data_IF_707867944211
#
_entry.id   IF_707867944211
#
_cell.length_a   1.000
_cell.length_b   1.000
_cell.length_c   1.000
_cell.angle_alpha   90.00
_cell.angle_beta   90.00
_cell.angle_gamma   90.00
#
_symmetry.space_group_name_H-M   'P 1'
#
loop_
_entity.id
_entity.type
_entity.pdbx_description
1 polymer ?
#
# COMPACT_ATOMS: atom_id res chain seq x y z
N UNK A 1 -6.98 45.74 34.17
CA UNK A 1 -7.30 45.02 35.24
C UNK A 1 -9.06 45.04 35.57
N UNK A 2 -9.64 43.91 35.73
CA UNK A 2 -9.95 42.71 35.28
C UNK A 2 -11.26 42.11 35.13
N UNK A 3 -11.35 41.23 34.39
CA UNK A 3 -12.79 40.47 34.13
C UNK A 3 -12.00 39.04 33.89
N UNK A 4 -12.64 38.26 34.98
CA UNK A 4 -13.15 36.58 34.17
C UNK A 4 -13.71 36.18 35.28
N UNK A 5 -14.71 35.74 35.59
CA UNK A 5 -15.74 35.01 36.60
C UNK A 5 -15.96 33.90 35.82
N UNK A 6 -16.49 32.53 37.19
CA UNK A 6 -16.48 31.30 36.71
C UNK A 6 -17.30 30.53 36.43
N UNK A 7 -17.36 29.36 35.62
CA UNK A 7 -17.40 27.92 35.78
C UNK A 7 -19.10 27.94 34.56
N UNK A 8 -18.73 26.43 33.75
CA UNK A 8 -19.81 25.46 34.08
C UNK A 8 -19.12 24.59 33.41
N UNK A 9 -19.19 22.96 34.26
CA UNK A 9 -19.59 22.10 33.48
C UNK A 9 -20.95 21.32 33.93
N UNK A 10 -21.21 20.64 32.55
CA UNK A 10 -22.51 19.44 32.46
C UNK A 10 -22.20 18.44 31.75
N UNK A 11 -22.53 17.37 31.89
CA UNK A 11 -22.32 15.93 31.41
C UNK A 11 -24.05 15.63 31.03
N UNK A 12 -24.14 14.36 30.17
CA UNK A 12 -25.19 13.44 30.09
C UNK A 12 -26.54 14.14 29.72
N UNK A 13 -27.15 13.10 28.91
CA UNK A 13 -27.73 11.97 28.69
C UNK A 13 -28.11 11.36 27.50
N UNK A 14 -28.07 10.01 27.31
CA UNK A 14 -28.26 8.86 26.78
C UNK A 14 -29.75 9.02 25.90
N UNK A 15 -29.93 8.51 24.78
CA UNK A 15 -31.59 7.97 24.49
C UNK A 15 -30.69 6.76 23.42
N UNK A 16 -31.03 5.60 23.49
CA UNK A 16 -31.79 4.63 22.73
C UNK A 16 -33.27 4.20 22.25
N UNK A 17 -33.29 4.02 21.13
CA UNK A 17 -34.60 3.82 21.25
C UNK A 17 -34.83 2.93 19.38
N UNK A 18 -35.04 1.17 19.53
CA UNK A 18 -35.32 0.52 18.32
C UNK A 18 -36.85 1.23 18.01
N UNK A 19 -36.89 1.22 16.55
CA UNK A 19 -37.55 1.03 15.45
C UNK A 19 -37.45 -0.05 14.36
N UNK A 20 -38.40 -0.84 14.11
CA UNK A 20 -38.08 -1.32 12.95
C UNK A 20 -39.46 -1.34 12.32
N UNK A 21 -39.81 -1.01 11.07
CA UNK A 21 -40.44 -1.22 10.01
C UNK A 21 -40.60 -0.74 8.56
N UNK A 22 -40.75 -1.37 7.83
CA UNK A 22 -41.44 -1.71 6.01
C UNK A 22 -40.70 -1.04 5.71
N UNK A 23 -40.96 -1.84 4.28
CA UNK A 23 -40.47 -1.51 2.72
C UNK A 23 -41.77 -1.25 2.05
N UNK A 24 -41.60 -0.51 1.49
CA UNK A 24 -42.39 0.24 -0.14
C UNK A 24 -41.54 0.92 -1.20
N UNK A 25 -42.05 0.12 -2.16
CA UNK A 25 -41.51 1.11 -3.42
C UNK A 25 -40.89 2.10 -4.08
N UNK A 26 -40.45 1.81 -5.73
CA UNK A 26 -40.12 3.14 -6.44
C UNK A 26 -39.30 4.16 -5.99
N UNK A 27 -38.06 4.80 -7.03
CA UNK A 27 -38.15 4.45 -8.48
C UNK A 27 -36.41 4.68 -8.83
N UNK A 28 -36.23 3.96 -10.28
CA UNK A 28 -34.85 4.02 -10.70
C UNK A 28 -34.20 5.51 -11.05
N UNK A 29 -32.48 5.53 -10.44
CA UNK A 29 -31.75 5.66 -10.79
C UNK A 29 -30.46 5.09 -10.54
N UNK A 30 -30.27 4.36 -11.60
CA UNK A 30 -29.05 3.35 -11.15
C UNK A 30 -27.89 3.96 -11.64
N UNK A 31 -27.23 4.61 -10.58
CA UNK A 31 -26.17 5.52 -10.82
C UNK A 31 -25.39 4.23 -9.89
N UNK A 32 -24.10 3.64 -10.94
CA UNK A 32 -23.42 2.19 -11.10
C UNK A 32 -22.32 2.77 -10.67
N UNK A 33 -22.21 2.76 -9.13
CA UNK A 33 -20.90 2.96 -7.93
C UNK A 33 -20.80 2.00 -7.89
N UNK A 34 -19.83 1.60 -8.86
CA UNK A 34 -18.40 0.71 -8.40
C UNK A 34 -17.62 1.51 -7.61
N UNK A 35 -17.98 2.23 -6.74
CA UNK A 35 -16.74 2.36 -5.20
C UNK A 35 -15.79 1.53 -5.32
N UNK A 36 -14.54 1.94 -6.08
CA UNK A 36 -13.52 1.54 -5.62
C UNK A 36 -13.21 1.39 -4.19
N UNK A 37 -13.70 0.02 -3.68
CA UNK A 37 -13.22 -0.26 -2.10
C UNK A 37 -11.18 -0.19 -2.09
N UNK A 38 -10.84 1.10 -2.66
CA UNK A 38 -9.36 1.46 -2.18
C UNK A 38 -9.16 1.23 -0.40
N UNK A 39 -9.72 0.70 0.43
CA UNK A 39 -9.54 0.40 1.60
C UNK A 39 -8.25 0.04 1.81
N UNK A 40 -7.32 0.35 1.33
CA UNK A 40 -5.98 -0.22 1.77
C UNK A 40 -5.57 -0.56 3.43
N UNK A 41 -6.67 -1.32 3.95
CA UNK A 41 -6.41 -1.84 5.42
C UNK A 41 -6.75 -2.83 5.31
N UNK A 42 -6.25 -3.92 5.27
CA UNK A 42 -6.10 -4.98 5.78
C UNK A 42 -7.24 -5.75 5.62
N UNK A 43 -8.25 -6.02 4.28
CA UNK A 43 -8.71 -6.92 3.82
C UNK A 43 -8.16 -7.38 2.14
N UNK A 44 -7.01 -7.74 2.51
CA UNK A 44 -6.46 -8.94 1.46
C UNK A 44 -6.88 -9.94 2.38
N UNK A 45 -8.22 -10.76 1.06
CA UNK A 45 -8.30 -12.58 0.97
C UNK A 45 -8.24 -12.51 2.53
N UNK A 46 -8.75 -12.60 3.56
CA UNK A 46 -8.99 -13.36 4.53
C UNK A 46 -7.51 -13.92 5.21
N UNK A 47 -7.03 -14.06 5.67
CA UNK A 47 -5.38 -14.24 5.90
C UNK A 47 -5.71 -15.24 6.43
N UNK A 48 -6.19 -16.24 6.64
CA UNK A 48 -6.44 -17.33 6.91
C UNK A 48 -6.67 -18.44 5.74
N UNK A 49 -6.79 -18.14 4.50
CA UNK A 49 -7.41 -18.58 3.18
C UNK A 49 -6.29 -18.98 2.23
N UNK A 50 -5.18 -18.25 2.22
CA UNK A 50 -4.31 -18.35 1.28
C UNK A 50 -3.26 -19.04 1.92
N UNK A 51 -2.91 -19.32 3.42
CA UNK A 51 -1.84 -20.38 3.91
C UNK A 51 -2.61 -21.66 3.97
N UNK A 52 -3.94 -21.82 3.92
CA UNK A 52 -4.57 -23.07 3.72
C UNK A 52 -5.16 -23.56 2.34
N UNK A 53 -4.26 -22.98 1.94
CA UNK A 53 -4.53 -23.83 0.03
C UNK A 53 -3.67 -24.14 -0.22
N UNK A 54 -3.18 -25.10 -0.23
CA UNK A 54 -1.54 -25.89 -1.08
C UNK A 54 -1.52 -25.83 -2.71
N UNK A 55 -2.48 -25.62 -3.05
CA UNK A 55 -2.71 -25.78 -4.78
C UNK A 55 -2.26 -24.52 -5.15
N UNK A 56 -2.89 -23.35 -4.38
CA UNK A 56 -2.64 -21.62 -4.52
C UNK A 56 -1.17 -21.34 -4.10
N UNK A 57 -0.42 -21.76 -3.39
CA UNK A 57 1.00 -22.08 -3.05
C UNK A 57 2.32 -22.58 -4.08
N UNK A 58 1.09 -23.77 -4.37
CA UNK A 58 1.96 -24.16 -5.45
C UNK A 58 2.19 -23.65 -7.16
N UNK A 59 0.88 -23.16 -7.68
CA UNK A 59 0.35 -22.55 -8.78
C UNK A 59 1.57 -21.29 -8.28
N UNK A 60 2.00 -20.42 -7.19
CA UNK A 60 2.50 -19.40 -7.37
C UNK A 60 3.67 -19.70 -6.66
N UNK A 61 4.32 -20.77 -6.37
CA UNK A 61 5.61 -21.05 -6.71
C UNK A 61 5.98 -21.42 -8.42
N UNK A 62 5.25 -21.79 -8.98
CA UNK A 62 5.63 -22.47 -10.11
C UNK A 62 5.33 -21.25 -11.16
N UNK A 63 4.65 -20.07 -10.82
CA UNK A 63 4.68 -18.72 -11.73
C UNK A 63 5.97 -18.10 -11.82
N UNK A 64 7.32 -18.33 -10.61
CA UNK A 64 8.34 -17.63 -10.75
C UNK A 64 8.11 -16.18 -10.55
N UNK A 65 6.76 -15.85 -10.29
CA UNK A 65 6.43 -14.33 -10.45
C UNK A 65 7.17 -13.65 -8.63
N UNK A 66 7.52 -14.60 -7.63
CA UNK A 66 7.80 -14.09 -6.64
C UNK A 66 9.22 -14.75 -6.31
N UNK A 67 9.77 -13.87 -5.54
CA UNK A 67 11.39 -14.38 -4.64
C UNK A 67 10.92 -14.92 -3.42
N UNK A 68 10.28 -15.78 -3.34
CA UNK A 68 9.94 -16.74 -2.19
C UNK A 68 11.37 -17.87 -1.60
N UNK A 69 12.24 -17.21 -2.08
CA UNK A 69 13.41 -17.99 -1.71
C UNK A 69 13.79 -17.55 -0.56
N UNK A 70 15.05 -18.38 0.48
CA UNK A 70 15.43 -18.05 1.53
C UNK A 70 16.40 -17.22 0.92
N UNK A 71 17.04 -16.40 1.71
CA UNK A 71 18.28 -15.47 1.74
C UNK A 71 18.91 -14.89 3.43
N UNK A 72 20.46 -14.78 3.42
CA UNK A 72 20.85 -14.31 4.26
C UNK A 72 20.28 -12.27 4.41
N UNK A 73 20.06 -12.13 5.43
CA UNK A 73 19.86 -10.94 5.73
C UNK A 73 20.13 -10.16 7.32
N UNK A 74 20.61 -9.11 7.26
CA UNK A 74 20.70 -8.49 8.61
C UNK A 74 19.63 -7.34 9.37
N UNK A 75 19.65 -7.65 10.16
CA UNK A 75 18.48 -7.04 10.74
C UNK A 75 19.07 -6.89 12.39
N UNK A 76 18.51 -5.83 12.98
CA UNK A 76 18.48 -5.64 14.59
C UNK A 76 18.17 -5.69 15.25
N UNK A 77 18.08 -6.77 16.17
CA UNK A 77 18.09 -7.65 17.38
C UNK A 77 18.39 -7.55 18.30
N UNK A 78 17.21 -6.88 19.49
CA UNK A 78 18.11 -6.67 20.63
C UNK A 78 19.32 -5.69 20.77
N UNK A 79 19.31 -4.14 20.28
CA UNK A 79 20.10 -3.50 19.82
C UNK A 79 21.75 -4.04 18.84
N UNK A 80 21.64 -5.67 18.91
CA UNK A 80 22.74 -6.19 18.02
C UNK A 80 22.37 -6.26 16.57
N UNK A 81 23.37 -5.97 15.76
CA UNK A 81 23.15 -6.71 14.33
C UNK A 81 23.65 -8.54 13.88
N UNK A 82 22.00 -9.24 14.08
CA UNK A 82 22.14 -10.38 13.82
C UNK A 82 22.46 -10.97 11.91
N UNK A 83 23.15 -11.62 11.75
CA UNK A 83 22.60 -12.71 10.31
C UNK A 83 21.50 -13.33 10.31
N UNK A 84 20.50 -13.77 9.89
CA UNK A 84 19.47 -14.36 9.65
C UNK A 84 19.15 -15.04 8.48
N UNK A 85 18.62 -16.10 8.15
CA UNK A 85 18.35 -16.65 7.03
C UNK A 85 16.49 -16.62 7.54
N UNK A 86 16.01 -15.17 5.88
CA UNK A 86 15.17 -14.56 5.89
C UNK A 86 14.25 -14.87 4.30
N UNK A 87 13.39 -14.41 4.36
CA UNK A 87 12.50 -14.39 2.89
C UNK A 87 11.27 -12.90 3.39
N UNK A 88 10.85 -12.77 2.25
CA UNK A 88 9.99 -11.78 2.15
C UNK A 88 8.75 -12.55 1.71
N UNK A 89 7.75 -12.21 2.37
CA UNK A 89 5.93 -12.89 1.65
C UNK A 89 5.43 -11.84 1.28
N UNK A 90 5.35 -11.66 0.33
CA UNK A 90 4.04 -10.47 -0.44
C UNK A 90 2.71 -11.09 0.10
N UNK A 91 2.27 -12.19 0.21
CA UNK A 91 0.76 -12.58 0.70
C UNK A 91 -0.11 -12.12 1.96
N UNK A 92 1.45 -12.20 3.04
CA UNK A 92 0.68 -11.52 4.06
C UNK A 92 1.63 -10.01 4.21
N UNK A 93 2.34 -9.75 3.64
CA UNK A 93 3.56 -9.09 3.47
C UNK A 93 4.39 -9.01 4.96
N UNK A 94 4.44 -10.18 4.90
CA UNK A 94 5.88 -10.73 5.90
C UNK A 94 6.86 -10.83 6.00
N UNK A 95 7.96 -10.41 6.94
CA UNK A 95 9.23 -11.23 6.77
C UNK A 95 9.30 -12.25 7.88
N UNK A 96 9.35 -13.22 7.06
CA UNK A 96 9.60 -14.65 7.46
C UNK A 96 10.84 -14.73 7.79
N UNK A 97 11.42 -15.67 8.56
CA UNK A 97 12.57 -16.13 9.58
C UNK A 97 13.12 -17.79 9.62
N UNK A 98 13.38 -18.16 9.39
CA UNK A 98 13.99 -19.41 9.86
C UNK A 98 14.47 -19.54 10.79
N UNK A 99 13.90 -20.07 12.19
CA UNK A 99 14.81 -20.21 13.71
C UNK A 99 14.33 -22.06 14.02
N UNK A 100 15.69 -22.56 14.19
CA UNK A 100 15.60 -23.93 14.52
C UNK A 100 14.32 -24.81 13.68
N UNK A 101 14.29 -24.73 12.55
CA UNK A 101 13.48 -25.67 11.64
C UNK A 101 12.30 -24.64 11.69
N UNK A 102 11.66 -23.62 12.24
CA UNK A 102 10.31 -23.43 12.18
C UNK A 102 10.41 -22.24 11.46
N UNK A 103 9.32 -21.75 10.94
CA UNK A 103 8.84 -20.38 10.13
C UNK A 103 8.06 -19.45 11.14
N UNK A 104 9.13 -18.49 11.57
CA UNK A 104 8.44 -17.56 12.21
C UNK A 104 8.13 -15.98 11.92
N UNK A 105 6.93 -15.35 11.63
CA UNK A 105 6.80 -14.01 11.27
C UNK A 105 7.57 -12.80 12.59
N UNK A 106 8.28 -12.15 11.69
CA UNK A 106 8.77 -10.92 12.39
C UNK A 106 7.66 -10.61 12.76
N UNK A 107 7.43 -9.33 14.01
CA UNK A 107 6.16 -8.53 13.96
C UNK A 107 6.86 -6.95 13.33
N UNK A 108 5.97 -6.76 13.13
CA UNK A 108 5.93 -5.40 12.00
C UNK A 108 6.04 -4.26 13.67
N UNK A 109 7.23 -3.55 13.56
CA UNK A 109 7.49 -2.02 14.02
C UNK A 109 7.72 -1.40 13.46
N UNK A 110 7.52 0.00 13.65
CA UNK A 110 7.43 1.06 12.19
C UNK A 110 9.61 0.90 12.70
N UNK A 111 10.08 1.86 11.56
CA UNK A 111 11.55 1.97 10.89
C UNK A 111 12.62 0.77 11.47
N UNK A 112 11.66 -0.59 11.46
CA UNK A 112 12.40 -1.58 11.67
C UNK A 112 12.49 -1.99 9.98
N UNK A 113 14.37 -2.28 9.87
CA UNK A 113 14.98 -2.09 8.60
C UNK A 113 15.25 -3.50 8.33
N UNK A 114 15.27 -4.49 7.42
CA UNK A 114 15.83 -5.34 7.30
C UNK A 114 16.71 -5.73 5.97
N UNK A 115 18.11 -5.87 5.63
CA UNK A 115 18.69 -6.03 4.36
C UNK A 115 18.79 -7.00 4.32
N UNK A 116 18.73 -7.77 3.29
CA UNK A 116 19.26 -8.73 2.53
C UNK A 116 20.42 -8.92 1.45
N UNK A 117 21.71 -9.68 2.19
CA UNK A 117 22.89 -9.09 1.99
C UNK A 117 23.02 -10.13 0.30
N UNK A 118 22.14 -11.28 0.09
CA UNK A 118 22.43 -11.90 -1.34
C UNK A 118 21.79 -10.80 -2.47
N UNK A 119 20.76 -10.43 -2.23
CA UNK A 119 19.58 -9.32 -3.37
C UNK A 119 20.44 -8.03 -3.00
N UNK A 120 21.16 -7.61 -2.41
CA UNK A 120 20.76 -5.77 -2.17
C UNK A 120 19.73 -4.88 -2.18
N UNK A 121 19.06 -5.81 -1.38
CA UNK A 121 17.37 -5.00 -1.11
C UNK A 121 17.18 -4.95 0.43
N UNK A 122 16.86 -3.47 1.04
CA UNK A 122 16.51 -3.16 1.83
C UNK A 122 14.78 -3.08 1.97
N UNK A 123 14.66 -3.81 3.15
CA UNK A 123 12.86 -3.65 3.27
C UNK A 123 12.63 -2.71 4.81
N UNK A 124 11.99 -1.69 4.70
CA UNK A 124 11.71 -0.90 6.02
C UNK A 124 10.03 -1.06 6.76
N UNK A 125 10.09 -1.54 7.14
CA UNK A 125 8.71 -1.33 8.31
C UNK A 125 8.24 -0.23 7.88
N UNK A 126 7.15 0.59 7.35
CA UNK A 126 6.56 2.28 7.85
C UNK A 126 5.22 1.82 7.93
N UNK A 127 4.90 2.64 8.53
CA UNK A 127 3.31 3.41 9.49
C UNK A 127 2.77 4.11 8.22
N UNK A 128 1.68 4.03 7.78
CA UNK A 128 1.02 4.76 6.46
C UNK A 128 -0.56 5.08 7.53
N UNK A 129 -1.63 6.04 6.40
CA UNK A 129 -2.78 6.16 6.77
C UNK A 129 -2.91 5.47 6.04
N UNK A 130 -4.29 4.66 5.81
CA UNK A 130 -5.28 3.82 4.82
C UNK A 130 -5.93 5.01 4.32
N UNK A 131 -7.07 4.63 3.47
CA UNK A 131 -8.39 5.61 2.67
C UNK A 131 -9.24 5.45 4.03
N UNK A 132 -9.38 4.75 4.62
CA UNK A 132 -10.43 4.45 5.65
C UNK A 132 -10.31 5.16 7.35
N UNK A 133 -9.02 6.21 7.12
CA UNK A 133 -8.18 6.69 7.88
C UNK A 133 -7.74 5.89 9.70
N UNK A 134 -7.56 4.48 9.12
CA UNK A 134 -6.64 4.03 10.25
C UNK A 134 -5.23 4.23 9.88
N UNK A 135 -4.44 3.50 10.53
CA UNK A 135 -2.77 3.66 10.39
C UNK A 135 -2.56 1.77 10.68
N UNK A 136 -1.75 2.00 9.48
CA UNK A 136 -1.44 0.45 8.98
C UNK A 136 -0.01 0.55 9.00
N UNK A 137 0.86 -0.84 9.66
CA UNK A 137 2.39 -0.80 9.11
C UNK A 137 2.31 -1.72 8.12
N UNK A 138 3.90 -1.39 7.32
CA UNK A 138 3.69 -2.85 5.95
C UNK A 138 5.17 -2.51 5.90
N UNK A 139 5.70 -3.70 4.97
CA UNK A 139 7.26 -3.73 4.87
C UNK A 139 6.79 -2.83 3.29
N UNK A 140 7.78 -1.84 2.95
CA UNK A 140 8.57 -1.15 1.91
C UNK A 140 9.94 -1.66 1.48
N UNK A 141 10.37 -1.78 0.49
CA UNK A 141 11.42 -1.88 -0.24
C UNK A 141 11.72 -0.24 -0.34
N UNK A 142 13.58 -0.20 0.45
CA UNK A 142 13.75 1.51 0.16
C UNK A 142 14.37 1.94 -1.10
N UNK A 143 13.66 2.49 -1.77
CA UNK A 143 14.61 3.03 -3.27
C UNK A 143 15.27 4.09 -2.44
N UNK A 144 16.44 4.28 -2.71
CA UNK A 144 17.83 5.56 -2.56
C UNK A 144 18.05 5.75 -3.91
N UNK A 145 17.55 5.44 -5.17
CA UNK A 145 17.60 6.06 -6.26
C UNK A 145 17.57 7.55 -7.13
N UNK A 146 17.40 8.31 -5.70
CA UNK A 146 17.09 9.70 -5.66
C UNK A 146 17.88 10.45 -4.36
N UNK A 147 18.89 11.43 -4.59
CA UNK A 147 19.50 11.60 -3.23
C UNK A 147 18.90 12.97 -2.58
N UNK A 148 17.83 13.49 -3.12
CA UNK A 148 16.45 14.12 -2.42
C UNK A 148 14.99 14.07 -2.50
N UNK A 149 14.91 12.67 -2.46
CA UNK A 149 13.64 11.73 -2.58
C UNK A 149 13.90 10.36 -2.31
N UNK A 150 12.98 9.68 -0.78
CA UNK A 150 12.71 8.55 -0.31
C UNK A 150 11.30 8.11 -1.37
N UNK A 151 11.78 7.01 -2.11
CA UNK A 151 10.42 6.30 -2.92
C UNK A 151 10.55 5.58 -2.15
N UNK A 152 9.41 4.54 -2.14
CA UNK A 152 9.38 3.29 -1.07
C UNK A 152 8.28 2.59 -1.99
N UNK A 153 8.92 1.37 -2.64
CA UNK A 153 8.27 0.60 -3.18
C UNK A 153 7.49 -0.53 -2.52
N UNK A 154 6.04 -1.10 -2.87
CA UNK A 154 5.51 -2.12 -2.20
C UNK A 154 5.27 -2.53 -3.33
N UNK A 155 5.40 -4.12 -3.09
CA UNK A 155 4.96 -4.94 -4.04
C UNK A 155 4.25 -5.88 -3.51
N UNK A 156 2.75 -6.11 -4.36
CA UNK A 156 1.58 -6.69 -3.95
C UNK A 156 1.27 -7.69 -4.92
N UNK A 157 -0.03 -8.49 -4.80
CA UNK A 157 -0.37 -9.76 -5.28
C UNK A 157 -1.83 -9.74 -5.23
N UNK A 158 -2.13 -8.82 -6.99
CA UNK A 158 -3.39 -9.44 -7.09
C UNK A 158 -4.04 -10.42 -8.10
N UNK A 159 -5.22 -10.71 -7.80
CA UNK A 159 -6.35 -11.95 -8.24
C UNK A 159 -5.41 -11.23 -10.06
N UNK A 160 -5.58 -11.93 -11.05
CA UNK A 160 -5.73 -11.86 -12.19
C UNK A 160 -7.20 -11.87 -12.91
N UNK A 161 -8.15 -10.41 -13.19
CA UNK A 161 -9.19 -10.59 -13.22
C UNK A 161 -9.54 -11.50 -14.68
N UNK A 162 -8.97 -11.73 -15.52
CA UNK A 162 -8.63 -12.55 -16.58
C UNK A 162 -8.65 -13.69 -16.58
N UNK A 163 -7.90 -14.33 -15.40
CA UNK A 163 -7.57 -15.81 -15.18
C UNK A 163 -8.94 -16.34 -15.97
N UNK A 164 -8.45 -17.56 -16.51
CA UNK A 164 -9.51 -18.01 -17.44
C UNK A 164 -10.22 -17.80 -18.58
N UNK A 165 -10.02 -16.59 -18.79
CA UNK A 165 -10.49 -15.84 -19.98
C UNK A 165 -9.89 -16.05 -21.19
N UNK A 166 -10.76 -16.03 -22.40
CA UNK A 166 -10.61 -16.21 -23.64
C UNK A 166 -9.71 -14.96 -24.63
N UNK A 167 -8.98 -14.71 -24.81
CA UNK A 167 -8.81 -13.30 -25.25
C UNK A 167 -8.15 -13.66 -26.49
N UNK A 168 -9.08 -13.03 -27.47
CA UNK A 168 -9.34 -13.05 -28.86
C UNK A 168 -8.20 -12.39 -29.27
N UNK A 169 -6.80 -12.65 -29.42
CA UNK A 169 -5.57 -12.16 -30.06
C UNK A 169 -6.13 -12.78 -31.78
N UNK A 170 -6.03 -11.86 -32.55
CA UNK A 170 -6.66 -11.65 -33.61
C UNK A 170 -6.28 -12.55 -34.84
N UNK A 171 -5.96 -13.88 -34.40
CA UNK A 171 -6.00 -15.29 -34.80
C UNK A 171 -5.91 -16.48 -33.95
N UNK A 172 -5.16 -16.12 -32.69
CA UNK A 172 -5.65 -17.33 -31.62
C UNK A 172 -6.05 -17.45 -30.47
N UNK A 173 -6.91 -17.82 -30.21
CA UNK A 173 -7.76 -17.85 -28.61
C UNK A 173 -6.43 -18.14 -27.92
N UNK A 174 -5.93 -17.03 -26.79
CA UNK A 174 -5.00 -17.56 -25.57
C UNK A 174 -5.94 -17.53 -24.65
N UNK A 175 -6.06 -18.39 -23.99
CA UNK A 175 -6.55 -18.66 -22.20
C UNK A 175 -5.76 -18.25 -21.53
N UNK A 176 -5.73 -16.71 -20.85
CA UNK A 176 -4.64 -16.85 -19.60
C UNK A 176 -4.73 -17.18 -18.30
N UNK A 177 -3.88 -18.05 -18.55
CA UNK A 177 -3.48 -19.01 -17.27
C UNK A 177 -2.93 -18.53 -16.12
N UNK A 178 -2.40 -17.41 -15.74
CA UNK A 178 -2.03 -16.58 -14.71
C UNK A 178 -2.84 -15.78 -13.92
N UNK A 179 -3.15 -16.93 -12.79
CA UNK A 179 -4.45 -16.23 -11.85
C UNK A 179 -3.95 -15.26 -10.95
N UNK A 180 -2.91 -15.36 -10.87
CA UNK A 180 -2.33 -13.77 -10.10
C UNK A 180 -1.09 -13.16 -10.74
N UNK A 181 -0.96 -11.56 -10.73
CA UNK A 181 -0.23 -10.81 -10.93
C UNK A 181 0.65 -10.28 -9.88
N UNK A 182 1.52 -10.27 -10.12
CA UNK A 182 2.31 -8.96 -9.17
C UNK A 182 2.32 -7.21 -9.50
N UNK A 183 1.97 -6.80 -9.10
CA UNK A 183 1.63 -5.30 -8.64
C UNK A 183 2.66 -4.19 -8.20
N UNK A 184 3.27 -3.70 -8.41
CA UNK A 184 4.21 -2.62 -7.96
C UNK A 184 3.52 -1.45 -7.68
N UNK A 185 3.49 -0.72 -5.91
CA UNK A 185 2.70 0.18 -6.05
C UNK A 185 4.30 1.30 -5.28
N UNK A 186 4.14 2.97 -5.69
CA UNK A 186 5.16 3.62 -5.21
C UNK A 186 4.35 4.65 -3.92
N UNK A 187 5.29 5.09 -2.97
CA UNK A 187 5.13 5.56 -2.59
C UNK A 187 6.00 7.22 -2.06
N UNK A 188 5.70 7.72 -1.47
CA UNK A 188 6.70 8.98 -1.29
C UNK A 188 6.43 9.46 0.23
N UNK A 189 7.36 10.05 0.59
CA UNK A 189 7.22 10.00 2.41
C UNK A 189 7.12 12.07 1.92
N UNK A 190 5.95 12.72 2.77
CA UNK A 190 6.35 14.14 2.88
C UNK A 190 7.09 14.61 4.04
N UNK A 191 7.18 15.99 4.59
CA UNK A 191 7.56 16.61 5.44
C UNK A 191 7.18 16.13 6.84
N UNK A 192 6.00 16.01 6.99
CA UNK A 192 5.30 14.81 8.04
C UNK A 192 5.29 13.60 8.74
N UNK A 193 6.43 13.20 7.75
CA UNK A 193 6.64 11.36 7.55
C UNK A 193 5.03 10.80 7.10
N UNK A 194 4.26 11.18 6.53
CA UNK A 194 3.15 10.45 6.08
C UNK A 194 3.78 9.76 4.58
N UNK A 195 2.81 8.74 4.28
CA UNK A 195 3.28 8.38 3.20
C UNK A 195 1.85 8.51 2.11
N UNK A 196 2.11 8.83 1.08
CA UNK A 196 1.38 9.59 0.15
C UNK A 196 1.90 8.30 -1.10
N UNK A 197 0.90 7.61 -1.96
CA UNK A 197 0.37 7.06 -2.92
C UNK A 197 1.21 7.97 -4.27
N UNK A 198 2.04 7.31 -5.14
CA UNK A 198 2.31 8.01 -6.72
C UNK A 198 1.31 7.57 -7.42
N UNK A 199 0.63 8.51 -8.16
CA UNK A 199 -0.13 7.69 -9.10
C UNK A 199 -0.25 8.97 -10.23
N UNK A 200 -0.70 8.48 -11.23
CA UNK A 200 -1.19 9.35 -12.34
C UNK A 200 -2.85 9.48 -12.07
N UNK A 201 -3.81 8.71 -10.99
CA UNK A 201 -5.25 8.92 -11.19
C UNK A 201 -5.42 10.15 -10.85
N UNK A 202 -6.29 11.06 -11.88
CA UNK A 202 -6.53 12.11 -11.37
C UNK A 202 -7.91 12.69 -10.01
N UNK A 203 -8.34 11.71 -10.09
CA UNK A 203 -9.26 11.56 -8.29
C UNK A 203 -8.76 10.93 -6.94
N UNK A 204 -7.27 10.31 -7.23
CA UNK A 204 -6.68 9.99 -6.11
C UNK A 204 -5.71 11.24 -6.04
N UNK A 205 -5.47 12.02 -6.93
CA UNK A 205 -4.44 12.97 -6.73
C UNK A 205 -5.44 14.32 -6.48
N UNK A 206 -6.30 14.49 -6.65
CA UNK A 206 -7.37 15.27 -6.05
C UNK A 206 -7.96 15.37 -4.75
N UNK A 207 -7.79 14.25 -4.14
CA UNK A 207 -7.95 13.63 -3.04
C UNK A 207 -6.90 14.20 -1.99
N UNK A 208 -5.55 13.79 -2.40
CA UNK A 208 -4.83 13.52 -1.87
C UNK A 208 -3.65 14.88 -1.25
N UNK A 209 -3.85 15.53 -2.58
CA UNK A 209 -3.22 17.03 -2.73
C UNK A 209 -4.07 18.16 -3.28
N UNK A 210 -5.23 18.41 -2.22
CA UNK A 210 -6.42 19.28 -2.77
C UNK A 210 -5.88 20.33 -3.19
N UNK A 211 -4.66 21.06 -2.52
CA UNK A 211 -4.43 22.83 -3.10
C UNK A 211 -3.71 22.09 -4.16
N UNK A 212 -2.77 21.57 -4.70
CA UNK A 212 -1.90 21.48 -5.26
C UNK A 212 -2.19 20.51 -7.01
N UNK A 213 -3.45 19.97 -6.48
CA UNK A 213 -3.76 18.89 -7.57
C UNK A 213 -3.57 19.59 -8.86
N UNK A 214 -4.11 20.78 -9.33
CA UNK A 214 -3.98 21.18 -10.79
C UNK A 214 -2.65 21.38 -11.33
N UNK A 215 -1.75 21.77 -10.79
CA UNK A 215 -0.15 21.70 -11.00
C UNK A 215 -0.14 20.21 -10.96
N UNK A 216 0.65 19.45 -10.06
CA UNK A 216 0.69 18.28 -10.37
C UNK A 216 -0.12 17.09 -11.88
N UNK A 217 -1.43 17.27 -11.45
CA UNK A 217 -2.20 16.74 -13.12
C UNK A 217 -1.53 17.35 -14.59
N UNK A 218 -1.45 18.46 -14.18
CA UNK A 218 -0.77 19.41 -15.29
C UNK A 218 0.73 19.11 -15.68
N UNK A 219 1.14 18.61 -14.48
CA UNK A 219 2.89 18.10 -14.99
C UNK A 219 2.92 16.67 -15.61
N UNK A 220 2.39 15.86 -15.00
CA UNK A 220 1.76 14.60 -15.44
C UNK A 220 1.30 14.55 -16.86
N UNK A 221 0.24 15.33 -17.32
CA UNK A 221 0.33 15.35 -19.15
C UNK A 221 1.63 15.90 -19.73
N UNK A 222 2.10 17.06 -19.15
CA UNK A 222 3.18 17.72 -20.22
C UNK A 222 4.53 16.81 -20.31
N UNK A 223 4.48 16.15 -19.05
CA UNK A 223 5.92 14.93 -19.05
C UNK A 223 5.38 14.07 -19.90
N UNK A 224 4.13 13.61 -19.71
CA UNK A 224 3.84 12.11 -19.90
C UNK A 224 3.81 11.14 -19.37
N UNK A 225 3.85 11.39 -18.12
CA UNK A 225 4.26 10.43 -17.24
C UNK A 225 2.96 9.13 -16.72
N UNK A 226 3.51 8.09 -16.64
CA UNK A 226 2.65 6.68 -16.54
C UNK A 226 2.97 6.14 -15.14
N UNK A 227 1.66 5.54 -14.90
CA UNK A 227 1.41 5.19 -13.08
C UNK A 227 2.28 3.84 -12.97
N UNK A 228 2.95 3.24 -14.62
CA UNK A 228 3.75 1.85 -14.44
C UNK A 228 5.13 1.70 -14.65
N UNK A 229 5.41 3.24 -14.65
CA UNK A 229 6.83 3.32 -14.91
C UNK A 229 7.37 4.11 -13.77
N UNK A 230 8.59 3.61 -13.21
CA UNK A 230 9.25 2.99 -12.07
C UNK A 230 9.78 5.09 -11.95
N UNK A 231 10.53 5.22 -13.15
CA UNK A 231 11.34 6.44 -12.87
C UNK A 231 10.49 7.82 -13.58
N UNK A 232 9.30 7.40 -13.89
CA UNK A 232 8.43 8.49 -13.91
C UNK A 232 7.61 8.41 -12.56
N UNK A 233 7.48 7.75 -12.17
CA UNK A 233 6.83 8.08 -10.75
C UNK A 233 7.66 8.45 -9.81
N UNK A 234 9.25 8.27 -10.16
CA UNK A 234 10.36 9.02 -9.13
C UNK A 234 10.35 10.67 -9.63
N UNK A 235 10.80 10.47 -11.08
CA UNK A 235 10.04 11.97 -11.61
C UNK A 235 9.30 12.84 -10.73
N UNK A 236 7.80 12.29 -10.51
CA UNK A 236 6.40 12.81 -10.15
C UNK A 236 6.81 13.11 -9.00
N UNK A 237 7.83 12.41 -7.70
CA UNK A 237 7.94 12.58 -6.89
C UNK A 237 8.95 13.56 -6.26
N UNK A 238 9.95 13.95 -6.94
CA UNK A 238 10.38 14.94 -7.24
C UNK A 238 9.83 16.25 -7.43
N UNK A 239 8.72 16.21 -8.26
CA UNK A 239 8.43 17.54 -8.20
C UNK A 239 7.19 17.84 -7.63
N UNK A 240 6.44 17.21 -6.58
CA UNK A 240 5.51 16.93 -6.07
C UNK A 240 6.69 17.61 -4.43
N UNK A 241 7.49 17.46 -4.09
CA UNK A 241 8.41 17.65 -3.33
C UNK A 241 8.84 19.51 -3.55
N UNK A 242 8.84 19.42 -4.63
CA UNK A 242 9.38 20.91 -5.17
C UNK A 242 7.77 22.14 -4.53
N UNK A 243 6.79 21.30 -4.80
CA UNK A 243 5.41 22.34 -4.18
C UNK A 243 5.45 22.10 -2.92
N UNK A 244 5.87 21.10 -2.31
CA UNK A 244 5.81 21.52 -0.28
C UNK A 244 7.00 22.06 -0.45
N UNK A 245 7.83 22.39 -0.48
CA UNK A 245 8.68 22.98 0.26
C UNK A 245 8.66 24.69 -0.43
N UNK A 246 7.94 25.13 -1.19
CA UNK A 246 7.26 26.29 -1.74
C UNK A 246 6.44 26.83 -0.07
N UNK A 247 5.73 26.34 0.05
CA UNK A 247 4.92 26.34 1.00
C UNK A 247 5.15 26.25 2.64
N UNK A 248 6.55 25.16 2.76
CA UNK A 248 7.41 25.55 3.99
C UNK A 248 8.10 27.03 4.69
N UNK A 249 7.93 27.57 3.54
CA UNK A 249 8.57 28.80 3.49
C UNK A 249 7.85 30.24 3.44
N UNK A 250 6.67 29.90 3.90
CA UNK A 250 5.50 31.29 3.83
C UNK A 250 5.30 31.17 5.11
#
# INVERSE_FOLDING_TARGET
>A
MKNFSYALIALMCFNLSHAQSDISSTSNHFVNTQWINMSMGAEAIGTGALSANPDLMNAIKQSQLFDLNWGKATMKLNDNFEIVEARYNPFNDAIEIKQNDKIVELPKSNNREIKFIDRRITYQAKSYYGSDGKIYTSYFIVNNMADDVTVLKKEWIEENPNYGKRLNAYMNVVVVTEQFKRKDYYYFIDENNMLFLLTTDRNLINNMYPNHAKSIIKYIRTNKLRSDDENDLITLAKYIKTLQDENSGM
#
